data_IF_108282104974
#
_entry.id   IF_108282104974
#
_cell.length_a   1.000
_cell.length_b   1.000
_cell.length_c   1.000
_cell.angle_alpha   90.00
_cell.angle_beta   90.00
_cell.angle_gamma   90.00
#
_symmetry.space_group_name_H-M   'P 1'
#
loop_
_entity.id
_entity.type
_entity.pdbx_description
1 polymer ?
#
# COMPACT_ATOMS: atom_id res chain seq x y z
N UNK A 1 -7.35 -69.73 17.82
CA UNK A 1 -6.85 -67.99 17.31
C UNK A 1 -6.45 -67.88 16.32
N UNK A 2 -7.06 -67.07 15.69
CA UNK A 2 -7.00 -67.21 14.04
C UNK A 2 -6.12 -66.16 13.65
N UNK A 3 -4.79 -66.40 12.96
CA UNK A 3 -3.85 -65.50 12.78
C UNK A 3 -4.57 -64.44 11.41
N UNK A 4 -5.29 -64.32 11.31
CA UNK A 4 -6.52 -63.53 10.28
C UNK A 4 -7.01 -62.37 11.37
N UNK A 5 -7.54 -62.67 12.37
CA UNK A 5 -7.79 -61.07 13.04
C UNK A 5 -6.90 -60.31 13.56
N UNK A 6 -5.59 -60.78 14.26
CA UNK A 6 -4.73 -59.70 14.55
C UNK A 6 -3.76 -58.51 13.24
N UNK A 7 -4.09 -59.30 12.25
CA UNK A 7 -3.66 -58.68 11.07
C UNK A 7 -4.61 -57.30 10.52
N UNK A 8 -6.06 -57.69 11.32
CA UNK A 8 -6.76 -56.38 10.95
C UNK A 8 -6.65 -55.39 11.59
N UNK A 9 -6.31 -55.97 13.22
CA UNK A 9 -6.32 -54.89 14.07
C UNK A 9 -4.75 -53.56 14.09
N UNK A 10 -4.25 -54.23 13.52
CA UNK A 10 -2.55 -53.46 13.43
C UNK A 10 -3.01 -51.75 12.17
N UNK A 11 -3.57 -52.82 11.21
CA UNK A 11 -3.94 -51.91 9.89
C UNK A 11 -4.81 -50.66 10.68
N UNK A 12 -5.95 -50.93 11.33
CA UNK A 12 -6.69 -49.57 11.85
C UNK A 12 -6.08 -48.75 13.05
N UNK A 13 -4.71 -48.79 13.36
CA UNK A 13 -4.25 -48.13 14.29
C UNK A 13 -3.34 -47.16 13.96
N UNK A 14 -3.18 -47.56 12.41
CA UNK A 14 -1.99 -46.34 11.36
C UNK A 14 -3.13 -45.18 10.63
N UNK A 15 -4.25 -44.64 11.03
CA UNK A 15 -4.58 -43.79 9.78
C UNK A 15 -5.76 -42.57 11.06
N UNK A 16 -5.15 -42.66 12.41
CA UNK A 16 -5.54 -41.62 13.38
C UNK A 16 -4.66 -40.59 13.54
N UNK A 17 -3.34 -40.37 13.16
CA UNK A 17 -2.69 -39.03 13.11
C UNK A 17 -2.64 -38.45 11.74
N UNK A 18 -4.26 -38.13 12.31
CA UNK A 18 -4.50 -36.86 11.22
C UNK A 18 -3.86 -35.90 12.28
N UNK A 19 -2.72 -35.06 12.30
CA UNK A 19 -2.08 -33.88 13.01
C UNK A 19 -2.86 -32.59 12.69
N UNK A 20 -3.94 -32.16 13.43
CA UNK A 20 -4.38 -30.64 13.49
C UNK A 20 -2.95 -30.05 13.26
N UNK A 21 -2.59 -30.14 11.77
CA UNK A 21 -1.27 -28.97 12.12
C UNK A 21 -1.61 -27.64 12.44
N UNK A 22 -1.61 -27.06 13.71
CA UNK A 22 -1.69 -25.85 14.63
C UNK A 22 -1.57 -25.00 13.56
N UNK A 23 -2.69 -24.21 12.81
CA UNK A 23 -2.35 -23.28 12.30
C UNK A 23 -1.27 -22.01 13.12
N UNK A 24 -0.34 -21.66 12.30
CA UNK A 24 0.68 -20.98 12.38
C UNK A 24 -0.02 -19.42 13.17
N UNK A 25 -0.01 -18.83 14.69
CA UNK A 25 -0.06 -17.55 15.10
C UNK A 25 0.35 -16.62 14.25
N UNK A 26 -0.37 -15.84 13.97
CA UNK A 26 0.06 -14.64 13.30
C UNK A 26 1.08 -13.78 13.89
N UNK A 27 1.30 -14.04 15.18
CA UNK A 27 2.51 -13.38 15.32
C UNK A 27 4.29 -14.24 15.28
N UNK A 28 3.94 -15.61 15.30
CA UNK A 28 4.82 -16.56 14.34
C UNK A 28 4.88 -16.16 13.10
N UNK A 29 3.71 -16.08 12.47
CA UNK A 29 4.27 -15.56 10.89
C UNK A 29 4.91 -14.24 10.92
N UNK A 30 4.07 -13.16 11.66
CA UNK A 30 4.85 -12.17 11.72
C UNK A 30 6.22 -12.09 11.48
N UNK A 31 6.91 -12.93 12.91
CA UNK A 31 8.62 -13.27 13.08
C UNK A 31 8.97 -14.20 11.99
N UNK A 32 8.57 -14.79 11.08
CA UNK A 32 8.99 -15.54 10.08
C UNK A 32 9.19 -14.57 9.04
N UNK A 33 7.73 -13.83 8.67
CA UNK A 33 7.89 -12.64 7.48
C UNK A 33 9.31 -11.75 7.17
N UNK A 34 9.29 -11.35 8.70
CA UNK A 34 10.43 -10.26 9.48
C UNK A 34 11.55 -10.77 9.44
N UNK A 35 11.88 -11.77 9.90
CA UNK A 35 13.05 -12.56 9.13
C UNK A 35 12.88 -12.82 7.77
N UNK A 36 12.60 -13.15 7.40
CA UNK A 36 12.80 -13.08 5.77
C UNK A 36 13.07 -11.74 5.16
N UNK A 37 12.13 -10.81 5.54
CA UNK A 37 12.29 -9.17 4.87
C UNK A 37 13.75 -8.79 5.11
N UNK A 38 14.50 -9.09 6.08
CA UNK A 38 15.57 -8.51 7.11
C UNK A 38 16.79 -9.44 6.23
N UNK A 39 16.72 -10.52 5.54
CA UNK A 39 18.06 -10.87 4.82
C UNK A 39 17.51 -10.55 3.14
N UNK A 40 16.29 -10.33 2.79
CA UNK A 40 16.08 -9.72 1.40
C UNK A 40 16.57 -8.67 1.44
N UNK A 41 16.06 -7.33 2.42
CA UNK A 41 16.33 -6.40 2.34
C UNK A 41 18.49 -6.19 2.26
N UNK A 42 18.99 -6.96 3.26
CA UNK A 42 20.32 -6.41 3.52
C UNK A 42 20.85 -7.25 1.80
N UNK A 43 20.84 -8.35 1.48
CA UNK A 43 20.91 -8.47 0.04
C UNK A 43 20.60 -7.56 -0.90
N UNK A 44 19.50 -7.02 -1.01
CA UNK A 44 18.89 -5.82 -2.03
C UNK A 44 20.18 -4.93 -2.04
N UNK A 45 20.03 -4.24 -0.70
CA UNK A 45 20.46 -3.18 -0.12
C UNK A 45 22.25 -3.11 -0.78
N UNK A 46 22.85 -4.25 -1.25
CA UNK A 46 24.27 -4.85 -1.14
C UNK A 46 24.26 -4.49 -3.02
N UNK A 47 23.23 -5.12 -3.77
CA UNK A 47 22.92 -4.64 -4.77
C UNK A 47 23.11 -3.33 -5.41
N UNK A 48 22.70 -2.35 -4.61
CA UNK A 48 22.45 -0.80 -5.06
C UNK A 48 23.87 0.01 -4.94
N UNK A 49 24.01 0.61 -5.81
CA UNK A 49 24.39 2.09 -5.76
C UNK A 49 24.13 3.15 -5.18
N UNK A 50 24.59 4.47 -5.26
CA UNK A 50 24.67 5.34 -4.43
C UNK A 50 23.35 6.16 -5.28
N UNK A 51 22.88 5.88 -6.73
CA UNK A 51 22.09 7.08 -7.05
C UNK A 51 20.62 5.93 -7.52
N UNK A 52 20.98 5.09 -7.46
CA UNK A 52 19.71 3.71 -7.96
C UNK A 52 18.43 3.05 -6.80
N UNK A 53 17.68 3.14 -6.58
CA UNK A 53 16.75 2.45 -5.83
C UNK A 53 15.80 1.16 -6.80
N UNK A 54 15.19 0.28 -6.03
CA UNK A 54 15.14 -1.22 -6.49
C UNK A 54 13.51 -0.98 -6.79
N UNK A 55 13.49 -1.19 -8.38
CA UNK A 55 11.79 -0.96 -9.06
C UNK A 55 11.37 -2.24 -9.35
N UNK A 56 12.00 -3.52 -9.74
CA UNK A 56 11.40 -4.74 -9.34
C UNK A 56 12.53 -5.73 -10.21
N UNK A 57 11.84 -7.13 -10.14
CA UNK A 57 12.52 -8.23 -10.26
C UNK A 57 12.26 -9.17 -11.98
N UNK A 58 12.91 -9.07 -13.16
CA UNK A 58 12.92 -9.35 -14.40
C UNK A 58 12.91 -11.22 -13.79
N UNK A 59 13.18 -11.92 -13.14
CA UNK A 59 13.34 -13.08 -12.93
C UNK A 59 15.15 -13.49 -13.02
N UNK A 60 15.51 -12.66 -13.35
CA UNK A 60 17.16 -12.86 -14.00
C UNK A 60 18.00 -11.47 -13.94
N UNK A 61 17.43 -10.41 -13.30
CA UNK A 61 18.08 -8.97 -12.93
C UNK A 61 17.25 -8.30 -12.06
N UNK A 62 18.02 -7.77 -11.11
CA UNK A 62 17.31 -6.31 -10.36
C UNK A 62 17.38 -5.15 -11.00
N UNK A 63 15.64 -4.70 -11.61
CA UNK A 63 15.38 -3.74 -12.27
C UNK A 63 15.42 -2.48 -11.58
N UNK A 64 16.51 -1.34 -11.62
CA UNK A 64 16.60 -0.15 -11.03
C UNK A 64 16.17 1.30 -11.74
N UNK A 65 15.86 2.20 -10.73
CA UNK A 65 15.41 3.52 -11.22
C UNK A 65 15.94 4.46 -10.50
N UNK A 66 16.21 5.82 -10.73
CA UNK A 66 16.20 6.87 -10.30
C UNK A 66 15.15 7.76 -9.22
N UNK A 67 15.46 8.17 -8.06
CA UNK A 67 14.74 8.71 -7.48
C UNK A 67 13.70 9.17 -7.66
N UNK A 68 13.78 9.63 -9.20
CA UNK A 68 12.46 10.31 -9.53
C UNK A 68 11.34 9.18 -9.70
N UNK A 69 11.41 7.89 -10.08
CA UNK A 69 10.44 6.73 -10.53
C UNK A 69 9.64 7.26 -8.98
N UNK A 70 8.32 6.73 -9.22
CA UNK A 70 7.26 7.36 -8.32
C UNK A 70 7.44 6.43 -7.03
N UNK A 71 7.96 5.10 -7.05
CA UNK A 71 8.30 4.08 -5.92
C UNK A 71 9.45 4.08 -5.48
N UNK A 72 9.98 5.47 -5.53
CA UNK A 72 11.78 5.38 -4.89
C UNK A 72 11.55 5.23 -3.34
N UNK A 73 10.54 5.27 -3.21
CA UNK A 73 10.13 5.80 -1.17
C UNK A 73 10.23 4.68 -0.15
N UNK A 74 9.82 3.46 -0.87
CA UNK A 74 8.49 2.10 -0.63
C UNK A 74 10.12 1.61 0.18
N UNK A 75 11.27 1.18 -0.78
CA UNK A 75 12.50 0.67 -0.31
C UNK A 75 13.30 1.04 0.84
N UNK A 76 13.34 2.56 0.85
CA UNK A 76 13.91 2.76 2.31
C UNK A 76 12.61 3.12 3.35
N UNK A 77 11.51 2.79 3.06
CA UNK A 77 10.31 2.49 4.30
C UNK A 77 10.59 1.31 4.57
N UNK A 78 10.52 0.16 3.80
CA UNK A 78 10.09 -1.54 4.26
C UNK A 78 12.07 -1.34 4.89
N UNK A 79 12.91 -0.61 4.73
CA UNK A 79 13.84 -1.17 5.64
C UNK A 79 13.62 -0.29 7.00
N UNK A 80 13.21 0.85 7.10
CA UNK A 80 12.31 1.54 8.53
C UNK A 80 11.55 0.33 8.96
N UNK A 81 10.79 -0.12 8.23
CA UNK A 81 9.97 -1.05 8.76
C UNK A 81 10.27 -2.36 9.55
N UNK A 82 11.31 -2.79 8.80
CA UNK A 82 12.58 -4.00 9.66
C UNK A 82 13.26 -2.98 10.70
N UNK A 83 13.63 -2.28 10.63
CA UNK A 83 14.30 -1.98 11.93
C UNK A 83 13.35 -1.40 12.71
N UNK A 84 11.79 -1.29 13.17
CA UNK A 84 10.95 -0.92 13.91
C UNK A 84 10.63 -2.24 13.97
N UNK A 85 10.55 -3.11 13.63
CA UNK A 85 10.54 -4.45 14.05
C UNK A 85 11.63 -5.58 14.90
N UNK A 86 12.50 -4.89 14.31
CA UNK A 86 13.98 -6.23 14.48
C UNK A 86 14.48 -5.18 15.88
N UNK A 87 14.87 -4.10 15.82
CA UNK A 87 15.29 -3.00 16.43
C UNK A 87 16.44 -3.34 16.61
N UNK A 88 17.09 -3.88 14.90
CA UNK A 88 18.88 -4.17 14.50
C UNK A 88 19.36 -2.52 13.84
N UNK A 89 20.08 -1.79 14.42
CA UNK A 89 20.64 -0.70 14.44
C UNK A 89 21.69 -0.45 13.12
N UNK A 90 21.68 -2.02 12.44
CA UNK A 90 21.91 -2.54 10.96
C UNK A 90 21.01 -1.81 9.88
N UNK A 91 19.74 -1.86 10.01
CA UNK A 91 18.67 -1.69 9.22
C UNK A 91 18.42 -0.37 9.46
N UNK A 92 18.72 0.42 10.14
CA UNK A 92 18.65 1.78 10.99
C UNK A 92 19.25 2.71 9.67
N UNK A 93 20.71 2.23 9.68
CA UNK A 93 21.83 2.83 8.83
C UNK A 93 21.49 2.35 7.17
N UNK A 94 20.72 1.22 6.90
CA UNK A 94 20.20 0.95 5.42
C UNK A 94 19.46 2.01 5.13
N UNK A 95 18.87 2.00 6.46
CA UNK A 95 17.04 2.77 5.69
C UNK A 95 17.86 4.46 5.73
N UNK A 96 18.79 5.12 6.56
CA UNK A 96 19.19 5.99 6.48
C UNK A 96 19.87 6.76 5.17
N UNK A 97 20.62 5.40 4.44
CA UNK A 97 21.50 5.57 3.24
C UNK A 97 20.37 5.62 2.20
N UNK A 98 19.54 4.34 2.32
CA UNK A 98 18.72 4.46 1.19
C UNK A 98 17.71 5.58 1.14
N UNK A 99 16.73 6.60 2.39
CA UNK A 99 16.32 7.81 1.95
C UNK A 99 17.06 8.81 1.75
N UNK A 100 18.32 9.07 1.99
CA UNK A 100 19.05 10.15 1.27
C UNK A 100 19.12 10.01 -0.25
N UNK A 101 19.18 9.49 -0.77
CA UNK A 101 19.26 8.81 -1.94
C UNK A 101 17.65 9.68 -2.65
N UNK A 102 15.98 9.78 -2.54
CA UNK A 102 14.99 10.37 -2.18
C UNK A 102 15.08 11.29 -1.93
N UNK A 103 16.02 12.62 -1.43
CA UNK A 103 16.06 13.90 -0.84
C UNK A 103 15.71 14.51 -1.83
N UNK A 104 16.32 14.22 -3.24
CA UNK A 104 15.70 15.49 -3.96
C UNK A 104 14.68 15.83 -4.97
N UNK A 105 13.79 14.97 -4.50
CA UNK A 105 12.34 15.04 -5.01
C UNK A 105 11.62 16.02 -3.75
N UNK A 106 12.19 16.23 -2.78
CA UNK A 106 10.99 17.17 -2.05
C UNK A 106 11.08 18.38 -2.81
N UNK A 107 11.79 18.91 -3.83
CA UNK A 107 11.63 19.91 -5.28
C UNK A 107 11.05 19.75 -6.37
N UNK A 108 10.47 18.45 -6.32
CA UNK A 108 9.19 18.54 -7.36
C UNK A 108 8.44 19.08 -7.50
N UNK A 109 7.49 19.35 -8.56
CA UNK A 109 6.58 20.28 -8.38
C UNK A 109 5.35 19.79 -9.85
N UNK A 110 6.09 18.56 -10.75
CA UNK A 110 5.91 18.20 -12.00
C UNK A 110 5.02 16.94 -11.98
N UNK A 111 5.01 16.30 -10.54
CA UNK A 111 4.64 14.99 -10.14
C UNK A 111 3.92 15.24 -8.78
N UNK A 112 2.84 14.17 -8.57
CA UNK A 112 1.93 14.23 -7.46
C UNK A 112 2.72 12.52 -6.31
N UNK A 113 3.43 12.16 -7.16
CA UNK A 113 4.14 11.24 -6.38
C UNK A 113 5.44 11.44 -5.50
N UNK A 114 4.99 12.54 -5.14
CA UNK A 114 6.05 13.15 -3.79
C UNK A 114 5.48 12.88 -2.81
N UNK A 115 4.08 12.84 -2.45
CA UNK A 115 3.72 12.34 -0.96
C UNK A 115 4.00 10.34 -0.83
N UNK A 116 4.26 9.56 -1.67
CA UNK A 116 4.31 8.36 -1.64
C UNK A 116 5.92 8.77 -1.24
N UNK A 117 6.66 9.17 -2.07
CA UNK A 117 8.26 9.02 -2.74
C UNK A 117 8.54 9.32 -0.81
N UNK A 118 8.72 10.99 -0.41
CA UNK A 118 8.42 11.34 0.79
C UNK A 118 8.11 10.62 2.37
N UNK A 119 7.27 10.43 2.07
CA UNK A 119 6.07 10.02 3.40
C UNK A 119 6.14 8.90 3.60
N UNK A 120 6.85 7.60 2.63
CA UNK A 120 7.04 6.53 2.74
C UNK A 120 8.73 6.27 3.13
N UNK A 121 9.75 7.45 2.98
CA UNK A 121 11.05 7.21 3.44
C UNK A 121 11.11 8.47 4.17
N UNK A 122 11.07 9.20 4.06
CA UNK A 122 11.52 10.79 5.49
C UNK A 122 10.27 10.72 6.58
N UNK A 123 9.26 10.28 5.94
CA UNK A 123 7.87 10.02 7.12
C UNK A 123 8.32 9.02 7.99
N UNK A 124 8.67 7.63 7.80
CA UNK A 124 9.30 6.46 8.40
C UNK A 124 10.16 7.30 8.74
N UNK A 125 11.63 8.04 8.70
CA UNK A 125 12.51 8.32 9.26
C UNK A 125 12.16 9.32 10.67
N UNK A 126 11.63 9.93 10.35
CA UNK A 126 10.82 11.39 11.46
C UNK A 126 9.97 10.16 11.77
N UNK A 127 9.28 9.63 12.27
CA UNK A 127 8.35 8.87 13.14
C UNK A 127 9.16 7.96 14.18
N UNK A 128 10.35 7.34 13.05
CA UNK A 128 10.85 6.73 14.55
C UNK A 128 11.96 7.43 14.97
N UNK A 129 12.77 8.45 14.27
CA UNK A 129 14.11 8.77 15.18
C UNK A 129 13.88 10.42 15.71
N UNK A 130 12.86 10.93 15.43
CA UNK A 130 11.94 12.11 15.01
C UNK A 130 13.54 13.20 15.05
N UNK A 131 13.65 13.01 13.84
CA UNK A 131 15.05 13.59 12.89
C UNK A 131 14.47 14.92 12.35
N UNK A 132 15.46 15.91 12.75
CA UNK A 132 14.82 17.58 12.11
C UNK A 132 15.07 17.67 10.60
N UNK A 133 15.74 17.11 10.00
CA UNK A 133 16.58 17.04 8.62
C UNK A 133 14.83 16.45 7.90
N UNK A 134 14.47 14.98 8.51
CA UNK A 134 13.74 14.25 7.68
C UNK A 134 12.38 15.55 7.90
N UNK A 135 11.83 16.01 8.96
CA UNK A 135 10.90 16.51 9.33
C UNK A 135 11.05 18.24 8.07
N UNK A 136 12.17 18.53 8.05
CA UNK A 136 12.52 19.69 7.00
C UNK A 136 12.28 19.38 5.89
N UNK A 137 12.54 18.35 5.53
CA UNK A 137 12.37 17.27 4.15
C UNK A 137 11.15 17.13 3.42
N UNK A 138 10.34 16.28 4.82
CA UNK A 138 9.02 16.39 4.52
C UNK A 138 8.24 17.84 4.27
N UNK A 139 8.40 18.88 4.87
CA UNK A 139 8.10 20.08 4.62
C UNK A 139 8.03 20.77 3.53
N UNK A 140 9.34 20.81 3.01
CA UNK A 140 9.70 21.19 1.65
C UNK A 140 8.73 20.40 1.01
N UNK A 141 8.83 19.47 1.00
CA UNK A 141 7.61 18.55 0.05
C UNK A 141 6.29 18.58 -0.24
N UNK A 142 6.08 18.68 1.05
CA UNK A 142 4.41 19.38 1.65
C UNK A 142 4.26 20.38 0.27
N UNK A 143 4.79 21.20 0.41
CA UNK A 143 4.81 22.88 0.00
C UNK A 143 4.92 22.22 -1.65
N UNK A 144 6.08 21.62 -1.85
CA UNK A 144 6.21 21.43 -3.14
C UNK A 144 4.83 20.64 -3.83
N UNK A 145 4.51 19.35 -3.30
CA UNK A 145 2.90 19.31 -3.53
C UNK A 145 2.06 20.20 -4.20
N UNK A 146 1.80 20.83 -3.07
CA UNK A 146 0.99 21.99 -2.75
C UNK A 146 0.56 22.74 -3.73
N UNK A 147 1.77 22.96 -4.84
CA UNK A 147 2.16 23.90 -5.48
C UNK A 147 1.18 23.58 -7.06
N UNK A 148 0.77 22.11 -6.92
CA UNK A 148 -0.17 20.99 -7.80
C UNK A 148 -1.53 21.30 -7.96
N UNK A 149 -2.09 22.01 -7.12
CA UNK A 149 -3.36 22.04 -6.06
C UNK A 149 -4.12 23.31 -7.45
N UNK A 150 -4.99 23.04 -8.04
CA UNK A 150 -5.79 24.30 -8.63
C UNK A 150 -7.65 24.31 -7.75
N UNK A 151 -7.35 25.28 -7.01
CA UNK A 151 -8.91 25.60 -6.16
C UNK A 151 -9.85 25.29 -6.98
N UNK A 152 -10.02 25.89 -8.42
CA UNK A 152 -11.48 25.66 -9.15
C UNK A 152 -11.34 24.20 -9.25
N UNK A 153 -10.96 23.38 -9.24
CA UNK A 153 -11.05 21.95 -9.58
C UNK A 153 -11.18 21.28 -8.38
N UNK A 154 -10.17 22.16 -7.13
CA UNK A 154 -10.36 21.56 -5.99
C UNK A 154 -9.61 19.83 -5.52
N UNK A 155 -8.70 20.10 -6.72
CA UNK A 155 -7.53 19.12 -6.92
C UNK A 155 -6.07 19.13 -7.12
N UNK A 156 -5.33 18.51 -6.76
CA UNK A 156 -3.75 18.21 -6.99
C UNK A 156 -4.05 17.92 -8.09
N UNK A 157 -3.49 18.24 -9.52
CA UNK A 157 -3.13 17.47 -10.69
C UNK A 157 -1.72 16.80 -10.47
N UNK A 158 -2.44 15.31 -11.31
CA UNK A 158 -1.59 13.91 -10.69
C UNK A 158 -0.37 14.32 -12.14
N UNK A 159 -0.64 14.47 -12.92
CA UNK A 159 0.56 14.30 -14.20
C UNK A 159 0.45 15.32 -15.12
N UNK A 160 1.81 15.91 -15.97
CA UNK A 160 1.95 17.01 -16.50
C UNK A 160 2.35 16.59 -18.16
N UNK A 161 2.40 15.19 -18.33
CA UNK A 161 2.80 14.46 -19.78
C UNK A 161 1.23 14.06 -19.99
N UNK A 162 1.35 13.97 -21.41
CA UNK A 162 0.37 12.91 -22.21
C UNK A 162 0.74 11.95 -22.72
N UNK A 163 -0.52 10.94 -22.41
CA UNK A 163 -0.06 9.89 -23.18
C UNK A 163 -0.69 9.64 -24.45
N UNK A 164 -0.38 8.90 -25.54
CA UNK A 164 -0.63 8.98 -26.72
C UNK A 164 -2.08 8.91 -27.10
N UNK A 165 -2.59 9.83 -27.44
CA UNK A 165 -3.85 10.34 -27.53
C UNK A 165 -5.01 10.55 -26.72
N UNK A 166 -4.33 10.92 -25.91
CA UNK A 166 -4.77 11.62 -24.47
C UNK A 166 -4.97 13.65 -25.23
N UNK A 167 -6.05 14.05 -24.40
CA UNK A 167 -6.08 15.52 -24.20
C UNK A 167 -6.62 15.92 -23.21
N UNK A 168 -5.98 15.67 -21.72
CA UNK A 168 -5.95 15.77 -20.67
C UNK A 168 -5.51 17.30 -20.55
N UNK A 169 -6.60 17.83 -19.52
CA UNK A 169 -5.98 19.37 -19.45
C UNK A 169 -5.85 19.84 -17.99
N UNK A 170 -6.71 18.57 -16.86
CA UNK A 170 -5.84 18.34 -15.61
C UNK A 170 -6.66 17.06 -15.56
N UNK A 171 -5.87 16.24 -15.18
CA UNK A 171 -5.72 14.46 -14.67
C UNK A 171 -5.44 14.52 -13.25
N UNK A 172 -5.84 13.89 -12.53
CA UNK A 172 -6.22 13.62 -11.59
C UNK A 172 -6.52 12.01 -11.09
N UNK A 173 -6.11 10.81 -10.98
CA UNK A 173 -5.92 9.53 -10.73
C UNK A 173 -6.13 9.14 -9.17
N UNK A 174 -6.99 8.49 -8.91
CA UNK A 174 -7.25 7.63 -7.78
C UNK A 174 -5.90 7.82 -6.55
N UNK A 175 -4.65 7.18 -7.53
CA UNK A 175 -4.09 7.18 -6.65
C UNK A 175 -2.93 8.22 -5.65
N UNK A 176 -3.55 9.76 -6.65
CA UNK A 176 -3.46 10.87 -5.14
C UNK A 176 -3.61 10.97 -3.98
N UNK A 177 -5.19 9.81 -3.57
CA UNK A 177 -5.34 9.79 -2.43
C UNK A 177 -4.21 9.17 -1.59
N UNK A 178 -3.25 8.41 -1.88
CA UNK A 178 -2.10 7.88 -1.27
C UNK A 178 -1.06 9.44 -0.82
N UNK A 179 -0.84 10.46 -1.91
CA UNK A 179 0.07 11.48 -1.76
C UNK A 179 -0.50 12.36 -0.50
N UNK A 180 -1.88 12.57 -0.43
CA UNK A 180 -2.52 13.04 0.96
C UNK A 180 -2.01 12.86 2.32
N UNK A 181 -1.21 11.65 2.49
CA UNK A 181 -0.82 11.84 3.91
C UNK A 181 0.16 11.97 4.21
N UNK A 182 1.34 13.09 3.10
CA UNK A 182 1.98 13.82 3.67
C UNK A 182 1.78 15.72 3.74
N UNK A 183 0.72 15.43 3.18
CA UNK A 183 0.05 16.97 3.60
C UNK A 183 -0.62 17.31 5.06
N UNK A 184 -1.39 16.39 5.10
CA UNK A 184 -1.94 15.82 6.50
C UNK A 184 -0.94 15.69 7.53
N UNK A 185 0.11 14.69 7.33
CA UNK A 185 1.12 14.51 8.29
C UNK A 185 1.95 16.27 8.56
N UNK A 186 2.13 16.70 7.16
CA UNK A 186 3.18 17.95 7.83
C UNK A 186 2.21 18.98 8.53
N UNK A 187 0.91 19.01 7.56
CA UNK A 187 -0.27 20.43 8.72
C UNK A 187 -0.11 20.12 9.80
N UNK A 188 -0.42 18.67 10.65
CA UNK A 188 -0.33 18.24 11.78
C UNK A 188 0.93 18.50 12.57
N UNK A 189 2.14 18.36 12.04
CA UNK A 189 3.70 18.71 12.44
C UNK A 189 3.48 20.20 12.63
N UNK A 190 3.40 21.12 11.59
CA UNK A 190 4.24 22.49 11.56
C UNK A 190 2.52 23.22 11.83
N UNK A 191 1.70 22.75 12.08
CA UNK A 191 0.41 23.87 12.50
C UNK A 191 -0.15 24.51 11.12
N UNK A 192 0.24 23.66 9.93
CA UNK A 192 0.18 24.44 9.01
C UNK A 192 -1.88 24.41 8.32
N UNK A 193 -2.42 24.58 8.44
CA UNK A 193 -4.21 24.25 8.17
C UNK A 193 -4.42 24.41 6.47
N UNK A 194 -3.62 25.32 6.23
CA UNK A 194 -3.79 25.11 4.67
C UNK A 194 -3.18 24.20 3.70
N UNK A 195 -2.31 23.21 4.31
CA UNK A 195 -2.05 21.66 3.59
C UNK A 195 -3.17 20.63 3.81
N UNK A 196 -4.11 20.93 5.22
CA UNK A 196 -4.93 19.99 5.52
C UNK A 196 -6.13 19.78 4.98
N UNK A 197 -6.48 21.63 4.55
CA UNK A 197 -7.48 22.40 3.57
C UNK A 197 -7.42 21.77 2.28
N UNK A 198 -6.21 21.68 1.95
CA UNK A 198 -5.69 20.96 0.26
C UNK A 198 -6.36 19.54 0.39
N UNK A 199 -5.78 18.90 1.12
CA UNK A 199 -5.91 17.43 1.54
C UNK A 199 -7.62 17.31 1.35
N UNK A 200 -8.50 17.62 2.19
CA UNK A 200 -10.03 17.80 2.79
C UNK A 200 -10.26 18.20 1.07
N UNK A 201 -10.18 19.16 0.52
CA UNK A 201 -10.41 19.72 -1.13
C UNK A 201 -9.99 18.65 -1.71
N UNK A 202 -9.21 17.92 -1.85
CA UNK A 202 -8.72 16.78 -3.09
C UNK A 202 -9.74 15.79 -2.44
N UNK A 203 -9.85 15.45 -1.34
CA UNK A 203 -10.78 14.26 -0.77
C UNK A 203 -12.26 14.49 -1.05
N UNK A 204 -12.63 15.14 -1.24
CA UNK A 204 -13.91 15.71 -1.59
C UNK A 204 -14.14 15.50 -2.93
N UNK A 205 -13.72 16.52 -3.31
CA UNK A 205 -13.76 16.55 -4.88
C UNK A 205 -13.74 14.87 -5.76
N UNK A 206 -12.59 14.09 -5.10
CA UNK A 206 -12.49 12.17 -5.37
C UNK A 206 -13.82 11.97 -5.20
N UNK A 207 -14.40 11.62 -3.56
CA UNK A 207 -15.49 11.34 -3.55
C UNK A 207 -16.77 11.38 -4.74
N UNK A 208 -17.17 12.79 -4.78
CA UNK A 208 -18.13 13.15 -5.61
C UNK A 208 -17.72 12.84 -7.36
N UNK A 209 -16.42 12.94 -7.50
CA UNK A 209 -16.25 12.15 -9.01
C UNK A 209 -15.60 10.92 -9.47
N UNK A 210 -15.10 10.47 -8.79
CA UNK A 210 -14.22 9.46 -8.76
C UNK A 210 -14.69 7.61 -8.80
N UNK A 211 -16.35 7.63 -8.23
CA UNK A 211 -16.98 6.94 -7.94
C UNK A 211 -18.33 6.52 -8.53
N UNK A 212 -18.64 5.53 -8.69
CA UNK A 212 -19.43 4.87 -9.48
C UNK A 212 -20.38 4.54 -8.50
N UNK A 213 -22.01 3.79 -8.58
CA UNK A 213 -22.74 3.89 -8.21
C UNK A 213 -22.60 2.65 -6.83
N UNK A 214 -21.71 2.09 -7.34
CA UNK A 214 -21.49 0.15 -7.00
C UNK A 214 -20.38 0.99 -6.05
N UNK A 215 -19.79 2.24 -5.71
CA UNK A 215 -18.29 2.38 -4.95
C UNK A 215 -17.01 1.70 -5.91
N UNK A 216 -17.12 1.26 -6.68
CA UNK A 216 -15.81 1.55 -7.64
C UNK A 216 -15.36 2.52 -8.27
N UNK A 217 -14.16 2.60 -8.50
CA UNK A 217 -13.38 3.59 -8.57
C UNK A 217 -13.11 3.64 -10.14
N UNK A 218 -13.27 4.85 -10.87
CA UNK A 218 -12.42 5.38 -12.46
C UNK A 218 -11.07 5.55 -11.66
N UNK A 219 -9.97 5.28 -12.19
CA UNK A 219 -8.64 5.19 -12.56
C UNK A 219 -8.49 6.88 -12.52
N UNK A 220 -8.72 7.40 -13.93
CA UNK A 220 -8.54 8.71 -13.73
C UNK A 220 -9.89 9.63 -14.03
N UNK A 221 -9.83 10.90 -13.41
CA UNK A 221 -10.83 11.94 -14.38
C UNK A 221 -10.30 13.02 -14.53
N UNK A 222 -10.22 13.36 -15.70
CA UNK A 222 -9.97 14.76 -16.31
C UNK A 222 -10.96 15.98 -16.14
N UNK A 223 -9.98 16.87 -15.51
CA UNK A 223 -11.51 18.33 -15.16
C UNK A 223 -10.57 19.41 -16.04
N UNK A 224 -11.78 20.38 -16.48
CA UNK A 224 -11.28 21.26 -17.21
C UNK A 224 -10.99 22.25 -15.74
N UNK A 225 -9.80 23.03 -16.04
CA UNK A 225 -8.66 23.76 -15.27
C UNK A 225 -9.64 25.34 -15.00
N UNK A 226 -10.66 25.67 -15.89
CA UNK A 226 -11.03 27.09 -15.54
C UNK A 226 -12.62 27.01 -14.57
N UNK A 227 -12.99 26.04 -14.88
CA UNK A 227 -14.72 26.09 -14.22
C UNK A 227 -15.07 24.77 -13.70
N UNK A 228 -13.62 23.59 -13.55
CA UNK A 228 -13.72 22.32 -12.49
C UNK A 228 -14.81 21.31 -12.99
N UNK A 229 -15.12 21.55 -14.02
CA UNK A 229 -16.37 20.60 -14.91
C UNK A 229 -15.47 19.17 -14.82
N UNK A 230 -16.08 18.35 -14.74
CA UNK A 230 -15.41 16.90 -15.59
C UNK A 230 -15.49 16.66 -17.00
N UNK A 231 -14.40 16.73 -18.03
CA UNK A 231 -14.37 16.05 -19.20
C UNK A 231 -14.39 14.79 -19.34
N UNK A 232 -13.52 13.85 -18.84
CA UNK A 232 -13.76 12.35 -19.08
C UNK A 232 -13.33 11.79 -18.20
N UNK A 233 -14.04 10.42 -17.82
CA UNK A 233 -13.49 9.72 -16.90
C UNK A 233 -13.01 8.57 -17.79
N UNK A 234 -11.57 7.94 -17.62
CA UNK A 234 -11.25 6.78 -18.25
C UNK A 234 -10.16 5.58 -16.86
N UNK A 235 -9.51 4.96 -18.10
CA UNK A 235 -8.20 4.36 -16.89
C UNK A 235 -7.13 4.11 -18.12
N UNK A 236 -6.31 4.31 -17.28
CA UNK A 236 -4.58 4.13 -17.89
C UNK A 236 -4.08 2.79 -17.31
N UNK A 237 -4.08 1.96 -16.13
CA UNK A 237 -3.77 1.35 -16.13
C UNK A 237 -5.04 -0.09 -15.39
N UNK A 238 -6.14 0.17 -15.48
CA UNK A 238 -7.22 -0.88 -15.44
C UNK A 238 -7.24 -1.62 -17.09
N UNK A 239 -7.91 -2.44 -17.16
CA UNK A 239 -8.39 -3.31 -18.41
C UNK A 239 -9.34 -2.45 -19.22
N UNK A 240 -10.53 -1.31 -18.53
CA UNK A 240 -11.30 -0.44 -19.90
C UNK A 240 -11.94 0.68 -18.60
N UNK A 241 -12.27 1.65 -19.54
CA UNK A 241 -12.66 2.74 -18.55
C UNK A 241 -13.56 2.68 -17.81
N UNK A 242 -14.57 1.70 -18.15
CA UNK A 242 -15.63 1.35 -16.74
C UNK A 242 -15.31 0.14 -16.14
N UNK A 243 -14.20 -0.54 -15.94
CA UNK A 243 -13.53 -1.27 -15.33
C UNK A 243 -13.36 -1.26 -14.19
N UNK A 244 -12.77 -1.89 -13.06
CA UNK A 244 -12.83 -1.79 -11.15
C UNK A 244 -10.54 -2.56 -11.50
N UNK A 245 -9.90 -1.47 -11.71
CA UNK A 245 -8.58 -1.63 -11.84
C UNK A 245 -8.21 -2.02 -10.03
N UNK A 246 -7.59 -2.78 -10.02
CA UNK A 246 -7.55 -3.84 -7.96
C UNK A 246 -6.69 -2.90 -7.52
N UNK A 247 -5.92 -1.96 -8.08
CA UNK A 247 -4.96 -1.37 -7.22
C UNK A 247 -5.39 -0.26 -6.89
N UNK A 248 -6.50 0.10 -8.00
CA UNK A 248 -7.07 1.59 -7.65
C UNK A 248 -8.02 1.48 -6.53
N UNK A 249 -8.58 0.46 -6.58
CA UNK A 249 -9.52 0.46 -5.45
C UNK A 249 -9.01 0.34 -4.21
N UNK A 250 -7.53 -0.34 -3.84
CA UNK A 250 -6.86 -0.54 -2.83
C UNK A 250 -6.42 0.90 -2.52
N UNK A 251 -5.93 1.79 -3.38
CA UNK A 251 -5.31 3.10 -3.03
C UNK A 251 -6.77 3.80 -2.59
N UNK A 252 -7.81 4.00 -3.04
CA UNK A 252 -9.50 4.49 -2.76
C UNK A 252 -9.31 4.01 -1.22
N UNK A 253 -9.66 2.18 -0.80
CA UNK A 253 -9.87 2.17 1.02
C UNK A 253 -8.52 2.63 1.55
N UNK A 254 -7.45 2.49 1.21
CA UNK A 254 -6.49 3.41 1.89
C UNK A 254 -6.69 4.52 2.58
N UNK A 255 -6.84 5.52 1.06
CA UNK A 255 -6.77 6.75 1.31
C UNK A 255 -7.85 7.41 2.15
N UNK A 256 -9.11 7.22 2.17
CA UNK A 256 -10.51 7.46 2.50
C UNK A 256 -10.16 6.82 4.16
N UNK A 257 -9.60 5.62 4.58
CA UNK A 257 -9.67 5.40 5.82
C UNK A 257 -8.45 6.62 6.43
N UNK A 258 -7.10 6.90 5.86
CA UNK A 258 -6.06 7.43 6.08
C UNK A 258 -6.80 8.91 6.36
N UNK A 259 -7.74 9.34 5.87
CA UNK A 259 -8.46 10.77 5.55
C UNK A 259 -9.21 10.69 7.22
N UNK A 260 -10.17 9.50 7.35
CA UNK A 260 -10.64 9.71 8.52
C UNK A 260 -9.65 9.66 9.94
N UNK A 261 -8.80 9.05 9.54
CA UNK A 261 -7.96 9.09 10.73
C UNK A 261 -7.43 10.27 11.13
N UNK A 262 -6.75 11.08 10.01
CA UNK A 262 -6.57 12.69 10.44
C UNK A 262 -7.66 13.31 10.74
N UNK A 263 -8.81 13.39 10.02
CA UNK A 263 -9.53 14.29 10.43
C UNK A 263 -11.04 13.88 11.10
N UNK A 264 -11.53 12.48 11.33
CA UNK A 264 -12.51 12.27 12.15
C UNK A 264 -13.73 12.89 11.10
N UNK A 265 -13.73 13.03 10.52
CA UNK A 265 -15.10 13.39 9.38
C UNK A 265 -16.06 12.10 9.01
N UNK A 266 -16.75 11.96 9.77
CA UNK A 266 -17.34 10.55 9.26
C UNK A 266 -17.90 10.22 8.01
N UNK A 267 -18.01 10.90 6.73
CA UNK A 267 -18.36 10.82 5.84
C UNK A 267 -16.86 10.49 4.67
N UNK A 268 -15.90 10.10 5.68
CA UNK A 268 -14.68 9.43 5.34
C UNK A 268 -14.62 8.32 5.50
N UNK A 269 -15.22 8.00 7.10
CA UNK A 269 -15.36 6.80 7.25
C UNK A 269 -16.43 5.84 6.64
N UNK A 270 -17.73 6.48 6.29
CA UNK A 270 -18.55 5.98 5.37
C UNK A 270 -18.21 5.94 4.21
N UNK A 271 -17.56 6.51 3.52
CA UNK A 271 -16.61 6.17 2.24
C UNK A 271 -15.96 4.54 2.25
N UNK A 272 -14.83 4.46 3.30
CA UNK A 272 -13.90 3.98 3.65
C UNK A 272 -15.08 2.64 3.58
N UNK A 273 -15.85 2.05 4.37
CA UNK A 273 -16.80 1.15 4.61
C UNK A 273 -17.70 0.53 3.60
N UNK A 274 -17.69 1.53 2.70
CA UNK A 274 -18.58 1.37 1.04
C UNK A 274 -17.64 0.84 0.55
N UNK A 275 -16.70 1.19 0.52
CA UNK A 275 -15.41 0.78 -0.71
C UNK A 275 -14.93 -0.62 0.03
N UNK A 276 -14.73 -0.78 1.36
CA UNK A 276 -14.35 -2.43 1.97
C UNK A 276 -15.48 -3.34 1.45
N UNK A 277 -17.24 -2.80 2.11
CA UNK A 277 -18.13 -3.44 1.78
C UNK A 277 -17.75 -4.46 -0.05
N UNK A 278 -17.83 -2.81 -0.47
CA UNK A 278 -17.82 -3.54 -2.36
C UNK A 278 -16.56 -4.56 -2.19
N UNK A 279 -15.36 -4.30 -1.84
CA UNK A 279 -14.19 -5.63 -2.32
C UNK A 279 -14.04 -6.25 -1.79
N UNK A 280 -15.32 -6.82 -0.44
CA UNK A 280 -15.51 -7.94 0.17
C UNK A 280 -16.68 -8.72 -0.60
N UNK A 281 -17.12 -7.78 -1.39
CA UNK A 281 -18.23 -8.53 -2.15
C UNK A 281 -17.52 -9.43 -3.24
N UNK A 282 -16.49 -8.58 -3.60
CA UNK A 282 -16.05 -9.19 -5.04
C UNK A 282 -14.71 -9.92 -5.50
N UNK A 283 -14.19 -10.14 -3.96
CA UNK A 283 -12.49 -10.64 -3.72
C UNK A 283 -12.65 -12.29 -4.39
N UNK A 284 -11.79 -12.73 -4.22
CA UNK A 284 -11.55 -14.01 -4.29
C UNK A 284 -11.18 -14.93 -3.32
N UNK A 285 -11.73 -15.91 -2.97
CA UNK A 285 -11.66 -16.60 -1.52
C UNK A 285 -10.76 -16.61 -0.64
N UNK A 286 -9.42 -16.85 -1.74
CA UNK A 286 -8.30 -17.02 -1.21
C UNK A 286 -7.47 -14.96 -0.23
N UNK A 287 -8.50 -13.78 -1.19
CA UNK A 287 -8.25 -12.62 -1.08
C UNK A 287 -7.58 -11.98 -1.83
N UNK A 288 -6.99 -12.34 -2.80
CA UNK A 288 -5.89 -11.74 -3.79
C UNK A 288 -6.41 -11.49 -4.91
N UNK A 289 -6.84 -10.00 -4.85
CA UNK A 289 -7.49 -9.64 -5.99
C UNK A 289 -6.70 -10.36 -7.62
N UNK A 290 -7.45 -10.17 -8.64
CA UNK A 290 -7.26 -10.00 -10.11
C UNK A 290 -7.14 -9.08 -10.20
N UNK A 291 -5.59 -8.37 -11.06
CA UNK A 291 -5.08 -7.13 -11.55
C UNK A 291 -5.98 -6.41 -11.90
N UNK A 292 -7.29 -6.85 -12.52
CA UNK A 292 -8.61 -6.08 -12.56
C UNK A 292 -9.92 -6.94 -12.38
N UNK A 293 -10.83 -6.31 -11.34
CA UNK A 293 -12.00 -7.09 -10.87
C UNK A 293 -12.66 -7.58 -11.91
N UNK A 294 -12.90 -6.58 -13.63
CA UNK A 294 -13.33 -6.84 -14.47
C UNK A 294 -12.75 -7.44 -15.48
N UNK A 295 -11.39 -8.08 -15.19
CA UNK A 295 -10.64 -8.93 -16.47
C UNK A 295 -11.68 -9.91 -17.15
N UNK A 296 -11.56 -9.72 -18.27
CA UNK A 296 -12.84 -11.32 -19.16
C UNK A 296 -11.73 -12.36 -19.26
N UNK A 297 -10.47 -12.58 -18.50
CA UNK A 297 -9.78 -13.89 -17.93
C UNK A 297 -10.32 -14.36 -16.91
N UNK A 298 -10.66 -14.03 -15.96
CA UNK A 298 -11.16 -14.38 -15.07
C UNK A 298 -11.82 -15.19 -15.15
N UNK A 299 -11.63 -16.79 -14.44
CA UNK A 299 -10.88 -17.07 -13.26
C UNK A 299 -9.06 -17.45 -13.64
N UNK A 300 -8.36 -17.78 -14.66
CA UNK A 300 -7.48 -17.83 -15.50
C UNK A 300 -6.30 -16.40 -15.99
N UNK A 301 -6.64 -15.36 -15.05
CA UNK A 301 -5.60 -14.30 -15.26
C UNK A 301 -4.87 -13.93 -13.71
N UNK A 302 -4.21 -12.94 -13.80
CA UNK A 302 -2.89 -12.39 -13.15
C UNK A 302 -3.56 -11.99 -11.86
N UNK A 303 -3.34 -12.14 -10.82
CA UNK A 303 -3.75 -11.58 -9.64
C UNK A 303 -2.30 -10.67 -9.36
N UNK A 304 -3.18 -9.79 -8.77
CA UNK A 304 -1.82 -8.55 -7.70
C UNK A 304 -1.37 -8.85 -6.37
N UNK A 305 -0.16 -8.99 -5.92
CA UNK A 305 0.18 -9.34 -4.68
C UNK A 305 -0.21 -7.79 -4.17
N UNK A 306 0.47 -6.55 -4.75
CA UNK A 306 0.51 -5.54 -4.20
C UNK A 306 -1.01 -4.97 -3.80
N UNK A 307 -2.15 -4.85 -4.05
CA UNK A 307 -3.18 -4.43 -4.39
C UNK A 307 -4.03 -4.72 -2.94
N UNK A 308 -3.30 -6.40 -2.75
CA UNK A 308 -3.83 -7.49 -1.76
C UNK A 308 -2.74 -6.76 -0.42
N UNK A 309 -1.77 -6.38 -0.43
CA UNK A 309 -1.14 -5.65 0.77
C UNK A 309 -1.22 -4.41 0.91
N UNK A 310 -2.16 -3.60 -0.11
CA UNK A 310 -2.45 -2.10 0.35
C UNK A 310 -3.62 -2.10 0.80
N UNK A 311 -4.43 -3.63 0.57
CA UNK A 311 -6.24 -3.77 1.04
C UNK A 311 -5.85 -4.04 2.63
N UNK A 312 -4.92 -5.23 2.37
CA UNK A 312 -4.39 -5.58 3.67
C UNK A 312 -4.29 -4.51 4.80
N UNK A 313 -3.62 -3.84 4.75
CA UNK A 313 -2.87 -2.75 5.81
C UNK A 313 -4.45 -1.96 5.99
N UNK A 314 -5.24 -1.11 4.48
CA UNK A 314 -6.08 -0.29 5.10
C UNK A 314 -7.26 -1.27 6.10
N UNK A 315 -7.49 -2.39 5.76
CA UNK A 315 -8.37 -3.46 6.31
C UNK A 315 -8.47 -3.49 8.00
N UNK A 316 -6.71 -3.76 8.52
CA UNK A 316 -6.61 -3.54 9.41
C UNK A 316 -6.70 -2.28 10.17
N UNK A 317 -6.45 -1.26 9.84
CA UNK A 317 -6.46 0.20 10.37
C UNK A 317 -8.27 0.54 10.39
N UNK A 318 -9.27 0.19 9.17
CA UNK A 318 -10.48 0.44 8.86
C UNK A 318 -10.92 -0.38 9.91
N UNK A 319 -10.42 -1.45 10.58
CA UNK A 319 -11.49 -2.44 11.38
C UNK A 319 -11.08 -1.62 12.89
N UNK A 320 -10.50 -0.64 13.08
CA UNK A 320 -10.32 -0.31 14.36
C UNK A 320 -11.33 1.04 14.03
N UNK A 321 -11.62 1.52 13.46
CA UNK A 321 -12.53 2.28 13.33
C UNK A 321 -14.01 2.18 13.17
N UNK A 322 -14.47 1.20 12.34
CA UNK A 322 -15.70 0.70 12.14
C UNK A 322 -16.60 -0.06 13.02
N UNK A 323 -18.04 0.63 13.17
CA UNK A 323 -18.86 0.15 14.13
C UNK A 323 -18.40 -1.18 13.94
N UNK A 324 -18.57 -2.27 12.96
CA UNK A 324 -18.18 -3.77 13.17
C UNK A 324 -16.96 -3.67 12.36
N UNK A 325 -15.90 -4.05 12.89
CA UNK A 325 -14.64 -4.13 12.20
C UNK A 325 -13.92 -5.78 11.72
N UNK A 326 -14.73 -6.68 12.27
CA UNK A 326 -14.74 -8.21 12.02
C UNK A 326 -14.85 -8.21 11.12
N UNK A 327 -15.14 -8.18 9.70
CA UNK A 327 -14.83 -8.50 8.45
C UNK A 327 -13.58 -8.04 7.71
N UNK A 328 -13.50 -6.82 8.20
CA UNK A 328 -12.47 -6.46 7.16
C UNK A 328 -11.38 -6.61 8.23
N UNK A 329 -11.12 -7.36 9.37
CA UNK A 329 -10.06 -7.42 9.87
C UNK A 329 -9.91 -8.85 9.66
N UNK A 330 -10.91 -9.78 9.55
CA UNK A 330 -10.76 -11.59 8.55
C UNK A 330 -10.13 -11.54 7.57
N UNK A 331 -10.85 -10.48 7.00
CA UNK A 331 -10.22 -10.39 5.36
C UNK A 331 -8.16 -9.98 5.02
N UNK A 332 -8.60 -8.73 6.12
CA UNK A 332 -6.58 -8.78 6.46
C UNK A 332 -5.67 -9.84 6.80
N UNK A 333 -6.64 -10.52 7.83
CA UNK A 333 -6.07 -11.08 8.41
C UNK A 333 -6.13 -12.84 7.07
N UNK A 334 -6.74 -13.14 6.73
CA UNK A 334 -6.98 -13.94 5.11
C UNK A 334 -6.04 -13.36 3.82
N UNK A 335 -5.54 -12.11 3.65
CA UNK A 335 -4.48 -11.57 2.90
C UNK A 335 -3.11 -11.83 3.06
N UNK A 336 -3.28 -11.59 4.06
CA UNK A 336 -1.97 -11.73 5.25
C UNK A 336 -0.95 -13.15 5.32
N UNK A 337 -2.45 -14.30 5.50
CA UNK A 337 -1.96 -15.35 5.53
C UNK A 337 -1.53 -16.16 3.84
N UNK A 338 -2.47 -15.65 2.88
CA UNK A 338 -2.11 -16.01 1.39
C UNK A 338 -1.15 -15.11 1.09
N UNK A 339 -0.62 -14.09 1.54
CA UNK A 339 1.09 -13.17 1.02
C UNK A 339 2.00 -13.83 1.90
N UNK A 340 1.66 -14.63 2.99
CA UNK A 340 2.77 -15.22 3.71
C UNK A 340 3.11 -16.74 3.52
N UNK A 341 2.26 -17.32 2.16
CA UNK A 341 2.17 -18.56 2.16
C UNK A 341 3.87 -18.71 0.72
N UNK A 342 3.67 -20.08 -0.05
CA UNK A 342 5.37 -20.44 -0.41
C UNK A 342 4.73 -20.00 -1.71
N UNK A 343 3.48 -19.49 -1.86
CA UNK A 343 2.92 -19.03 -3.68
C UNK A 343 3.36 -17.85 -3.91
N UNK A 344 3.33 -17.05 -2.80
CA UNK A 344 3.21 -15.46 -2.92
C UNK A 344 4.68 -14.75 -2.09
N UNK A 345 5.29 -15.42 -1.04
CA UNK A 345 6.64 -15.13 -0.45
C UNK A 345 7.85 -15.63 -1.17
N UNK A 346 8.97 -14.90 -1.55
CA UNK A 346 10.16 -15.65 -2.09
C UNK A 346 10.92 -16.42 -0.69
N UNK A 347 11.31 -17.33 -1.14
CA UNK A 347 12.29 -17.99 -1.02
C UNK A 347 13.92 -17.36 -0.19
N UNK A 348 14.33 -17.13 0.53
CA UNK A 348 15.22 -16.79 1.43
C UNK A 348 16.55 -16.73 0.03
N UNK A 349 16.95 -15.70 -0.13
CA UNK A 349 18.18 -15.23 -0.88
C UNK A 349 17.46 -15.52 -2.79
N UNK A 350 16.29 -15.25 -2.98
CA UNK A 350 15.82 -15.57 -4.40
C UNK A 350 15.24 -14.14 -4.75
N UNK A 351 14.43 -14.35 -5.61
CA UNK A 351 13.19 -13.15 -6.31
C UNK A 351 14.09 -11.66 -6.11
N UNK A 352 15.41 -11.73 -6.71
CA UNK A 352 16.09 -10.48 -6.47
C UNK A 352 15.96 -9.46 -5.14
N UNK A 353 16.04 -10.18 -3.80
CA UNK A 353 15.82 -9.27 -2.79
C UNK A 353 13.74 -8.94 -2.43
N UNK A 354 13.31 -9.39 -3.21
CA UNK A 354 12.01 -8.83 -3.26
C UNK A 354 11.37 -9.84 -1.95
N UNK A 355 10.64 -9.32 -1.05
CA UNK A 355 10.15 -10.36 -0.18
C UNK A 355 8.68 -11.26 -1.19
N UNK A 356 7.81 -10.49 -1.51
CA UNK A 356 6.71 -10.69 -2.07
C UNK A 356 6.85 -10.67 -4.04
N UNK A 357 6.36 -11.93 -4.43
CA UNK A 357 6.19 -12.69 -5.85
C UNK A 357 4.76 -12.10 -6.19
N UNK A 358 4.22 -12.04 -7.98
CA UNK A 358 2.93 -12.33 -8.37
C UNK A 358 2.63 -10.62 -8.54
N UNK A 359 2.89 -9.77 -8.64
CA UNK A 359 2.56 -8.37 -8.72
C UNK A 359 2.15 -8.21 -9.97
N UNK A 360 1.23 -7.00 -10.15
CA UNK A 360 1.46 -6.40 -11.87
C UNK A 360 1.13 -4.33 -11.46
N UNK A 361 2.26 -4.32 -12.26
CA UNK A 361 2.30 -2.92 -11.94
C UNK A 361 1.70 -2.28 -13.34
N UNK A 362 1.69 -2.37 -14.33
CA UNK A 362 1.32 -1.96 -15.43
C UNK A 362 0.69 -2.98 -16.51
N UNK A 363 -0.71 -3.79 -16.64
CA UNK A 363 -1.21 -4.52 -17.70
C UNK A 363 -1.51 -4.36 -19.22
N UNK A 364 -1.97 -3.45 -19.23
CA UNK A 364 -2.27 -2.69 -20.90
C UNK A 364 -1.13 -2.42 -21.18
N UNK A 365 0.03 -1.88 -20.46
CA UNK A 365 1.31 -1.15 -20.73
C UNK A 365 2.15 -2.21 -21.05
N UNK A 366 2.09 -4.01 -20.70
CA UNK A 366 2.71 -4.87 -20.54
C UNK A 366 4.19 -4.32 -19.81
N UNK A 367 3.87 -3.97 -18.25
CA UNK A 367 4.85 -3.67 -17.87
C UNK A 367 4.79 -3.91 -16.38
N UNK A 368 5.39 -4.96 -15.62
CA UNK A 368 6.08 -5.31 -14.61
C UNK A 368 4.58 -6.43 -14.22
N UNK A 369 4.13 -7.24 -15.10
CA UNK A 369 3.29 -7.99 -15.25
C UNK A 369 4.04 -9.41 -14.44
N UNK A 370 3.03 -9.71 -13.47
CA UNK A 370 3.47 -11.08 -13.11
C UNK A 370 5.17 -10.77 -12.27
N UNK A 371 5.19 -10.23 -11.87
CA UNK A 371 6.36 -9.61 -10.78
C UNK A 371 6.87 -9.09 -9.51
N UNK A 372 7.93 -9.19 -8.65
CA UNK A 372 7.59 -8.51 -7.56
C UNK A 372 7.60 -7.12 -8.15
N UNK A 373 7.34 -6.21 -6.86
CA UNK A 373 7.42 -5.22 -6.74
C UNK A 373 7.58 -4.05 -5.29
N UNK A 374 8.40 -3.21 -5.30
CA UNK A 374 8.77 -2.39 -4.00
C UNK A 374 7.72 -2.19 -2.92
N UNK A 375 6.24 -1.45 -3.27
CA UNK A 375 5.54 -1.14 -2.91
C UNK A 375 4.63 -2.74 -2.17
N UNK A 376 4.36 -3.49 -2.70
CA UNK A 376 3.99 -4.82 -2.22
C UNK A 376 4.67 -4.99 -0.99
N UNK A 377 5.98 -4.95 -1.13
CA UNK A 377 6.41 -5.29 0.08
C UNK A 377 6.32 -4.59 0.95
N UNK A 378 6.34 -3.12 1.11
CA UNK A 378 5.92 -2.08 2.09
C UNK A 378 4.68 -2.35 2.38
N UNK A 379 4.07 -2.43 1.74
CA UNK A 379 2.51 -2.43 2.21
C UNK A 379 2.34 -3.54 3.20
N UNK A 380 2.57 -4.55 2.78
CA UNK A 380 3.06 -5.97 3.43
C UNK A 380 2.89 -6.54 4.53
N UNK A 381 4.47 -5.59 4.90
CA UNK A 381 5.52 -5.48 5.99
C UNK A 381 4.05 -4.55 7.27
N UNK A 382 3.88 -3.14 6.35
CA UNK A 382 3.45 -2.28 7.36
C UNK A 382 2.14 -3.00 7.69
N UNK A 383 1.26 -3.87 6.98
CA UNK A 383 -0.04 -4.48 7.22
C UNK A 383 0.33 -5.63 8.19
N UNK A 384 1.53 -6.32 8.58
CA UNK A 384 2.06 -7.14 9.44
C UNK A 384 2.18 -6.35 10.96
N UNK A 385 2.59 -5.33 10.64
CA UNK A 385 3.28 -4.48 11.84
C UNK A 385 1.49 -3.87 12.72
N UNK A 386 0.96 -3.17 11.80
CA UNK A 386 -0.71 -2.88 11.89
C UNK A 386 -1.31 -4.44 12.58
N UNK A 387 -0.89 -4.96 12.04
CA UNK A 387 -2.39 -6.16 12.41
C UNK A 387 -1.68 -6.59 14.20
N UNK A 388 -0.29 -7.16 13.79
CA UNK A 388 0.61 -7.20 15.28
C UNK A 388 0.08 -6.22 16.54
N UNK A 389 0.09 -4.90 16.28
CA UNK A 389 -0.72 -3.92 17.42
C UNK A 389 -2.11 -4.16 17.83
N UNK A 390 -2.81 -4.37 16.92
CA UNK A 390 -4.33 -4.55 17.05
C UNK A 390 -4.48 -5.71 18.61
N UNK A 391 -3.46 -6.52 18.26
CA UNK A 391 -3.39 -7.79 18.86
C UNK A 391 -2.96 -7.76 20.52
N UNK A 392 -2.04 -6.57 20.58
CA UNK A 392 -1.55 -6.64 21.72
C UNK A 392 -2.36 -4.91 22.81
N UNK A 393 -3.14 -4.60 21.76
CA UNK A 393 -3.82 -3.09 21.91
C UNK A 393 -5.61 -4.05 22.97
N UNK A 394 -5.50 -5.17 23.20
CA UNK A 394 -6.30 -5.57 24.43
C UNK A 394 -6.61 -4.49 25.54
N UNK A 395 -5.40 -3.80 25.61
CA UNK A 395 -4.85 -2.74 26.66
C UNK A 395 -4.76 -0.99 25.96
N UNK A 396 -5.03 -0.68 24.96
CA UNK A 396 -4.60 0.91 24.59
C UNK A 396 -5.07 1.02 23.55
N UNK A 397 -6.07 1.51 22.95
CA UNK A 397 -6.81 2.38 21.80
C UNK A 397 -5.84 3.19 21.85
N UNK A 398 -5.23 3.14 20.74
CA UNK A 398 -4.23 4.91 20.23
C UNK A 398 -3.04 4.78 20.39
N UNK A 399 -2.48 4.35 19.45
CA UNK A 399 -1.24 4.64 18.89
C UNK A 399 -0.60 4.81 17.62
N UNK A 400 -1.09 5.34 16.50
CA UNK A 400 -0.60 5.83 15.39
C UNK A 400 0.11 7.06 15.28
N UNK A 401 1.41 6.92 15.67
CA UNK A 401 2.02 8.58 15.68
C UNK A 401 1.55 9.59 15.80
N UNK A 402 1.06 9.71 14.53
CA UNK A 402 0.39 11.12 14.08
C UNK A 402 -0.75 11.54 14.55
N UNK A 403 -1.63 10.64 15.39
CA UNK A 403 -3.22 11.23 15.33
C UNK A 403 -3.17 11.94 16.91
N UNK A 404 -1.79 11.48 17.21
CA UNK A 404 -1.78 12.41 18.76
C UNK A 404 -2.26 14.30 19.07
N UNK A 405 -1.71 15.03 17.61
CA UNK A 405 -1.44 16.06 17.35
C UNK A 405 -2.63 17.11 17.83
N UNK A 406 -3.77 16.50 17.05
CA UNK A 406 -5.13 17.05 17.72
C UNK A 406 -5.83 17.43 19.04
N UNK A 407 -5.19 16.72 19.69
CA UNK A 407 -5.87 17.30 22.02
C UNK A 407 -4.36 18.29 22.09
N UNK A 408 -5.05 20.03 22.20
CA UNK A 408 -4.64 20.84 22.74
C UNK A 408 -6.11 21.49 22.94
#
# INVERSE_FOLDING_TARGET
MNKAVLKGLIFALALMVCGCERQESMNDMADRVFTLAARQCERMAQELDSLHTPRSFDGTKLIKARAKWWCSGFFPGTLWLVYEYTGDEKFRTLAERETAKVEPIKWVTNDHDVGFQINCSFGQQYRLTGDAHAREVMHTAAHSLSTRFNPTVGCIRSWDFQLRGSSWQFPVIIDNMMNLELLMSVAALEDEPELARIAVSHANTTMKNHYRPDYTTYHLVDYNPADGSVNLKQTVQGYADDSAWARGQAWSLYGFTMMYRFTRDAAYLDRATAVADMLLSRLPEDGIPYWDFDSPKIPDDYKDASAAAVMASAFVELAAYAPDGSPYLKMAERQLRTLSSEEYLAEPGTNGGFILKHSVGNMPGNSEVDVPLTYADYYFLEALEKYSLTSTACCKATSWPFARAGRR
#
